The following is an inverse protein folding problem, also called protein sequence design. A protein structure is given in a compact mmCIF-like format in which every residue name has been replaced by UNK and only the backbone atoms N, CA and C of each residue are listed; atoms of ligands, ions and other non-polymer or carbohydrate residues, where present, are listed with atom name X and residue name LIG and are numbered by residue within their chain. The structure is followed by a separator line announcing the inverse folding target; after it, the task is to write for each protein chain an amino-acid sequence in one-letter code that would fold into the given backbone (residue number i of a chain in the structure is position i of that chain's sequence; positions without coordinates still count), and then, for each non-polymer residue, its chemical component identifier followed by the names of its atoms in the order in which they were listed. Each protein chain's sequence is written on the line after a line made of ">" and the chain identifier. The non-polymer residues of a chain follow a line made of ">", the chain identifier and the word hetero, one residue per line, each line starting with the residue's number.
data_IF_782304706646
#
_entry.id   IF_782304706646
#
_cell.length_a   1.000
_cell.length_b   1.000
_cell.length_c   1.000
_cell.angle_alpha   90.00
_cell.angle_beta   90.00
_cell.angle_gamma   90.00
#
_symmetry.space_group_name_H-M   'P 1'
#
loop_
_entity.id
_entity.type
_entity.pdbx_description
1 polymer ?
#
# COMPACT_ATOMS: atom_id res chain seq x y z
N UNK A 1 -9.01 28.83 -13.95
CA UNK A 1 -8.08 27.60 -13.63
C UNK A 1 -7.00 27.79 -13.46
N UNK A 2 -6.07 28.80 -13.31
CA UNK A 2 -5.33 28.85 -13.12
C UNK A 2 -4.02 28.54 -11.21
N UNK A 3 -5.45 28.22 -10.54
CA UNK A 3 -4.67 28.21 -9.49
C UNK A 3 -4.18 27.23 -9.03
N UNK A 4 -4.54 26.05 -9.48
CA UNK A 4 -4.24 24.85 -8.95
C UNK A 4 -3.11 24.46 -9.29
N UNK A 5 -2.31 24.78 -10.61
CA UNK A 5 -1.35 24.90 -11.11
C UNK A 5 0.34 25.41 -10.35
N UNK A 6 -0.06 26.78 -10.24
CA UNK A 6 0.74 27.06 -9.43
C UNK A 6 1.16 26.66 -8.00
N UNK A 7 -0.31 26.27 -6.93
CA UNK A 7 0.39 25.67 -5.72
C UNK A 7 0.77 24.47 -5.97
N UNK A 8 0.56 23.41 -7.04
CA UNK A 8 1.90 22.50 -7.42
C UNK A 8 2.93 22.71 -7.62
N UNK A 9 3.27 23.82 -8.07
CA UNK A 9 5.23 24.00 -8.04
C UNK A 9 5.46 25.07 -7.00
N UNK A 10 4.79 25.34 -5.79
CA UNK A 10 5.21 26.14 -4.71
C UNK A 10 5.71 24.66 -3.56
N UNK A 11 5.38 23.99 -3.84
CA UNK A 11 5.27 22.76 -2.99
C UNK A 11 6.34 21.83 -3.16
N UNK A 12 7.27 22.02 -4.22
CA UNK A 12 8.53 21.41 -4.52
C UNK A 12 9.52 22.34 -4.82
N UNK A 13 10.57 22.39 -3.78
CA UNK A 13 11.80 23.50 -3.90
C UNK A 13 12.51 22.74 -5.44
N UNK A 14 13.41 23.43 -5.49
CA UNK A 14 14.36 23.59 -6.76
C UNK A 14 14.65 21.97 -7.58
N UNK A 15 13.76 20.96 -6.85
CA UNK A 15 14.50 19.74 -6.97
C UNK A 15 13.08 18.42 -7.22
N UNK A 16 12.48 18.42 -8.37
CA UNK A 16 11.13 17.46 -7.78
C UNK A 16 10.69 17.21 -9.36
N UNK A 17 9.91 16.07 -9.37
CA UNK A 17 9.36 15.40 -10.67
C UNK A 17 7.59 15.82 -10.69
N UNK A 18 7.42 17.01 -11.47
CA UNK A 18 6.18 17.49 -11.71
C UNK A 18 5.04 16.06 -11.81
N UNK A 19 4.20 16.31 -10.93
CA UNK A 19 2.89 15.27 -11.12
C UNK A 19 1.74 15.58 -11.95
N UNK A 20 1.86 14.32 -12.63
CA UNK A 20 0.11 14.21 -13.29
C UNK A 20 1.18 13.82 -15.04
N UNK A 21 2.32 13.98 -15.24
CA UNK A 21 2.77 13.58 -16.67
C UNK A 21 3.01 11.93 -16.32
N UNK A 22 3.05 11.42 -17.96
CA UNK A 22 3.72 9.99 -18.02
C UNK A 22 4.77 9.82 -17.91
N UNK A 23 5.91 10.52 -18.38
CA UNK A 23 7.31 10.88 -18.26
C UNK A 23 7.92 10.76 -17.00
N UNK A 24 6.98 11.79 -16.40
CA UNK A 24 7.86 11.84 -14.75
C UNK A 24 7.14 10.67 -14.18
N UNK A 25 6.12 9.72 -14.16
CA UNK A 25 6.00 8.81 -13.52
C UNK A 25 6.95 7.51 -14.23
N UNK A 26 7.62 7.46 -15.54
CA UNK A 26 8.80 6.49 -15.79
C UNK A 26 9.95 6.77 -15.33
N UNK A 27 10.05 8.30 -15.06
CA UNK A 27 11.43 8.86 -14.38
C UNK A 27 11.80 8.68 -12.99
N UNK A 28 10.27 8.40 -12.03
CA UNK A 28 10.29 8.27 -11.32
C UNK A 28 10.64 6.85 -10.70
N UNK A 29 10.34 6.04 -11.78
CA UNK A 29 10.34 4.58 -11.37
C UNK A 29 11.96 4.36 -11.78
N UNK A 30 12.45 4.42 -13.36
CA UNK A 30 13.73 4.30 -13.52
C UNK A 30 14.71 5.12 -12.26
N UNK A 31 14.94 6.17 -12.33
CA UNK A 31 15.46 7.23 -11.07
C UNK A 31 16.15 6.68 -9.95
N UNK A 32 15.62 5.28 -9.38
CA UNK A 32 16.37 4.50 -8.33
C UNK A 32 17.40 3.51 -9.03
N UNK A 33 16.99 2.95 -10.21
CA UNK A 33 17.90 1.87 -10.56
C UNK A 33 19.15 1.72 -10.05
N UNK A 34 20.11 2.91 -9.93
CA UNK A 34 21.11 2.77 -9.70
C UNK A 34 21.47 1.73 -7.98
N UNK A 35 20.53 2.29 -7.35
CA UNK A 35 20.23 1.93 -5.89
C UNK A 35 19.19 0.29 -6.31
N UNK A 36 18.50 0.47 -7.13
CA UNK A 36 18.36 -1.15 -7.14
C UNK A 36 19.72 -2.59 -7.78
N UNK A 37 20.44 -1.73 -8.15
CA UNK A 37 21.69 -2.87 -8.68
C UNK A 37 22.56 -2.51 -7.40
N UNK A 38 22.81 -1.89 -6.88
CA UNK A 38 23.43 -1.84 -5.57
C UNK A 38 22.94 -2.53 -4.72
N UNK A 39 21.47 -2.55 -4.92
CA UNK A 39 21.19 -3.63 -3.22
C UNK A 39 21.16 -5.23 -4.21
N UNK A 40 21.04 -5.44 -5.09
CA UNK A 40 20.98 -7.07 -5.78
C UNK A 40 22.16 -7.35 -6.05
N UNK A 41 23.55 -6.50 -6.81
CA UNK A 41 24.53 -6.75 -7.55
C UNK A 41 25.75 -6.82 -6.38
N UNK A 42 25.83 -5.53 -5.48
CA UNK A 42 26.91 -5.04 -4.66
C UNK A 42 26.71 -5.50 -3.00
N UNK A 43 25.37 -5.52 -2.45
CA UNK A 43 25.08 -5.82 -1.38
C UNK A 43 24.24 -7.49 -1.36
N UNK A 44 23.94 -8.12 -2.63
CA UNK A 44 23.86 -9.90 -2.80
C UNK A 44 22.30 -9.85 -1.85
N UNK A 45 21.55 -9.09 -1.81
CA UNK A 45 19.86 -9.16 -1.32
C UNK A 45 19.44 -10.05 -2.47
N UNK A 46 18.77 -11.19 -2.23
CA UNK A 46 18.24 -12.23 -2.82
C UNK A 46 17.00 -11.40 -2.94
N UNK A 47 16.24 -11.56 -1.72
CA UNK A 47 14.97 -10.72 -1.68
C UNK A 47 14.68 -9.58 -0.99
N UNK A 48 14.70 -8.85 -2.35
CA UNK A 48 14.23 -7.36 -2.47
C UNK A 48 12.86 -7.23 -3.37
N UNK A 49 12.20 -6.26 -3.02
CA UNK A 49 11.31 -5.99 -3.95
C UNK A 49 10.95 -4.68 -3.65
N UNK A 50 10.61 -3.51 -4.86
CA UNK A 50 10.23 -2.11 -4.77
C UNK A 50 9.44 -2.19 -5.95
N UNK A 51 8.30 -1.64 -5.40
CA UNK A 51 7.48 -0.40 -6.18
C UNK A 51 7.42 1.42 -6.09
N UNK A 52 8.05 1.54 -7.12
CA UNK A 52 7.77 3.44 -6.79
C UNK A 52 8.74 3.87 -5.63
N UNK A 53 8.15 4.11 -4.64
CA UNK A 53 8.87 4.49 -3.29
C UNK A 53 8.78 3.89 -2.36
N UNK A 54 7.93 2.45 -2.55
CA UNK A 54 7.72 1.37 -1.52
C UNK A 54 8.72 0.39 -1.44
N UNK A 55 9.78 0.27 -0.63
CA UNK A 55 10.53 -0.99 -1.17
C UNK A 55 11.12 -1.69 0.51
N UNK A 56 11.26 -2.89 -0.09
CA UNK A 56 11.46 -4.15 1.18
C UNK A 56 12.85 -4.97 0.88
N UNK A 57 13.55 -5.57 1.84
CA UNK A 57 14.56 -6.54 1.48
C UNK A 57 14.20 -7.04 3.25
N UNK A 58 14.94 -8.69 2.68
CA UNK A 58 14.45 -9.64 3.33
C UNK A 58 16.23 -10.40 4.03
N UNK A 59 16.85 -10.52 4.89
CA UNK A 59 17.60 -11.62 5.15
C UNK A 59 17.77 -11.71 6.26
N UNK A 60 18.82 -12.86 6.70
CA UNK A 60 18.34 -13.90 8.01
C UNK A 60 18.64 -12.67 8.94
N UNK A 61 19.92 -12.44 8.93
CA UNK A 61 21.05 -11.28 9.49
C UNK A 61 20.26 -10.13 10.05
N UNK A 62 20.10 -9.85 11.25
CA UNK A 62 19.88 -8.09 11.06
C UNK A 62 21.14 -7.09 11.06
N UNK A 63 22.07 -7.91 12.18
CA UNK A 63 23.50 -6.79 12.13
C UNK A 63 23.77 -6.49 10.26
N UNK A 64 23.63 -7.53 9.25
CA UNK A 64 23.58 -7.22 7.81
C UNK A 64 22.69 -6.32 6.93
N UNK A 65 21.27 -6.81 7.63
CA UNK A 65 20.50 -5.62 7.04
C UNK A 65 20.73 -3.86 7.92
N UNK A 66 21.26 -3.89 8.94
CA UNK A 66 21.70 -2.87 9.67
C UNK A 66 22.70 -2.15 8.39
N UNK A 67 23.85 -2.95 8.33
CA UNK A 67 24.71 -2.45 7.08
C UNK A 67 24.12 -2.25 5.69
N UNK A 68 23.62 -3.07 5.45
CA UNK A 68 22.69 -2.83 4.14
C UNK A 68 21.79 -1.42 4.02
N UNK A 69 21.27 -1.16 5.31
CA UNK A 69 20.50 -0.13 5.53
C UNK A 69 21.24 1.27 5.67
N UNK A 70 23.04 1.10 5.99
CA UNK A 70 23.44 2.30 6.49
C UNK A 70 24.25 2.71 4.94
N UNK A 71 24.20 1.62 3.82
CA UNK A 71 24.84 1.74 2.27
C UNK A 71 24.15 1.94 1.34
N UNK A 72 22.46 2.04 1.77
CA UNK A 72 21.11 2.53 1.45
C UNK A 72 21.26 3.98 1.48
N UNK A 73 21.35 4.48 2.81
CA UNK A 73 21.43 6.01 2.64
C UNK A 73 22.31 6.34 2.58
N UNK A 74 23.75 5.70 2.62
CA UNK A 74 24.65 6.54 1.61
C UNK A 74 24.40 7.19 0.11
N UNK A 75 23.56 5.97 -0.56
CA UNK A 75 23.44 6.14 -1.69
C UNK A 75 21.97 7.08 -2.22
N UNK A 76 21.45 7.11 -1.24
CA UNK A 76 19.88 7.90 -1.35
C UNK A 76 20.48 9.44 -1.17
N UNK A 77 21.21 9.34 -0.04
CA UNK A 77 22.24 10.88 -0.38
C UNK A 77 23.07 11.16 -1.48
N UNK A 78 23.73 10.46 -1.69
CA UNK A 78 24.25 10.46 -3.46
C UNK A 78 23.28 10.98 -4.66
N UNK A 79 22.15 10.43 -4.34
CA UNK A 79 20.99 10.28 -5.59
C UNK A 79 20.63 11.69 -5.40
N UNK A 80 19.95 12.08 -3.95
CA UNK A 80 19.27 13.45 -3.44
C UNK A 80 18.04 13.27 -2.96
N UNK A 81 18.15 11.42 -3.01
CA UNK A 81 16.34 10.90 -2.31
C UNK A 81 16.36 10.76 -1.22
N UNK A 82 15.40 11.34 -0.41
CA UNK A 82 15.11 11.75 1.19
C UNK A 82 14.86 10.24 1.64
N UNK A 83 14.95 9.36 2.30
CA UNK A 83 14.22 8.14 3.09
C UNK A 83 13.22 9.08 3.84
N UNK A 84 12.24 8.39 4.43
CA UNK A 84 11.61 8.63 4.88
C UNK A 84 11.48 7.61 6.50
N UNK A 85 12.30 7.99 7.37
CA UNK A 85 12.96 7.79 8.69
C UNK A 85 12.17 7.02 9.70
N UNK A 86 10.88 7.92 9.46
CA UNK A 86 9.47 7.24 10.33
C UNK A 86 8.99 5.61 9.72
N UNK A 87 8.95 5.73 8.20
CA UNK A 87 8.89 4.41 8.13
C UNK A 87 9.50 3.16 7.64
N UNK A 88 11.16 3.54 7.72
CA UNK A 88 12.22 3.13 7.62
C UNK A 88 12.03 2.04 8.82
N UNK A 89 12.05 0.81 9.18
CA UNK A 89 12.39 -0.14 10.14
C UNK A 89 12.86 -1.50 9.54
N UNK A 90 13.75 -1.80 10.26
CA UNK A 90 13.94 -3.37 10.67
C UNK A 90 13.18 -3.88 11.84
N UNK A 91 12.73 -4.94 11.43
CA UNK A 91 11.62 -5.94 12.05
C UNK A 91 11.88 -7.64 11.56
N UNK A 92 11.37 -8.36 12.69
CA UNK A 92 11.54 -9.89 12.28
C UNK A 92 10.22 -9.85 11.61
N UNK A 93 10.06 -10.99 10.44
CA UNK A 93 9.27 -11.21 10.06
C UNK A 93 7.77 -11.70 10.28
N UNK A 94 7.75 -12.53 11.56
CA UNK A 94 7.03 -13.33 11.88
C UNK A 94 6.01 -11.91 12.55
N UNK A 95 6.66 -10.71 12.86
CA UNK A 95 5.70 -9.56 13.59
C UNK A 95 4.78 -8.67 12.02
N UNK A 96 5.84 -9.42 10.80
CA UNK A 96 4.99 -8.77 9.38
C UNK A 96 5.36 -7.22 9.17
N UNK A 97 5.39 -7.26 8.05
CA UNK A 97 5.20 -5.86 7.01
C UNK A 97 4.13 -5.67 6.60
N UNK A 98 4.14 -4.47 6.35
CA UNK A 98 3.19 -3.77 5.08
C UNK A 98 3.79 -3.62 3.70
N UNK A 99 3.88 -3.61 2.86
CA UNK A 99 3.78 -3.53 1.29
C UNK A 99 2.41 -3.47 0.58
N UNK A 100 2.73 -2.71 -0.38
CA UNK A 100 1.31 -2.41 -1.28
C UNK A 100 -0.23 -2.64 -0.37
N UNK A 101 -0.15 -1.84 0.37
CA UNK A 101 -1.58 -2.02 1.60
C UNK A 101 -2.12 -3.46 1.83
N UNK A 102 -1.23 -4.36 2.03
CA UNK A 102 -1.22 -5.44 2.46
C UNK A 102 -0.42 -6.05 3.44
N UNK A 103 -0.66 -6.61 4.67
CA UNK A 103 0.59 -6.97 5.81
C UNK A 103 0.85 -8.43 5.51
N UNK A 104 2.34 -8.98 4.93
CA UNK A 104 3.15 -9.88 4.94
C UNK A 104 3.34 -10.22 6.45
N UNK A 105 3.34 -11.84 6.53
CA UNK A 105 4.08 -12.62 7.85
C UNK A 105 4.50 -14.08 7.40
N UNK A 106 5.64 -14.22 7.89
CA UNK A 106 5.33 -16.07 8.12
C UNK A 106 4.99 -16.26 9.46
N UNK A 107 4.99 -17.77 8.89
CA UNK A 107 4.10 -18.72 10.10
C UNK A 107 5.49 -19.17 10.57
N UNK A 108 5.16 -19.82 11.93
CA UNK A 108 6.30 -21.51 12.40
C UNK A 108 7.06 -22.06 11.20
N UNK A 109 5.76 -22.27 10.53
CA UNK A 109 6.33 -23.45 9.56
C UNK A 109 6.84 -23.06 7.85
N UNK A 110 7.24 -21.73 7.99
CA UNK A 110 7.38 -20.79 7.31
C UNK A 110 6.42 -20.18 5.50
N UNK A 111 5.20 -20.82 6.12
CA UNK A 111 4.08 -20.09 5.09
C UNK A 111 4.16 -19.21 4.98
N UNK A 112 3.38 -18.21 3.92
CA UNK A 112 3.93 -16.88 3.86
C UNK A 112 2.02 -16.65 3.56
N UNK A 113 1.64 -15.65 4.85
CA UNK A 113 0.04 -14.96 5.48
C UNK A 113 0.30 -13.65 4.66
N UNK A 114 -0.64 -13.89 3.62
CA UNK A 114 -1.01 -12.21 3.54
C UNK A 114 -2.42 -11.69 4.00
N UNK A 115 -2.44 -10.61 4.44
CA UNK A 115 -3.79 -10.42 5.09
C UNK A 115 -3.91 -8.76 4.80
N UNK A 116 -5.15 -8.15 5.20
CA UNK A 116 -5.61 -6.66 5.32
C UNK A 116 -4.60 -6.00 5.98
N UNK A 117 -4.88 -4.54 6.05
CA UNK A 117 -4.20 -3.57 6.71
C UNK A 117 -5.63 -3.37 7.86
N UNK A 118 -5.06 -3.00 8.79
CA UNK A 118 -6.34 -2.31 9.53
C UNK A 118 -6.60 -1.23 9.21
N UNK A 119 -5.65 -0.15 8.60
CA UNK A 119 -6.54 0.84 7.96
C UNK A 119 -7.34 1.00 6.57
N UNK A 120 -7.35 -0.44 6.42
CA UNK A 120 -8.24 -0.37 5.06
C UNK A 120 -9.59 -0.98 5.59
N UNK A 121 -9.69 -1.46 6.79
CA UNK A 121 -10.80 -2.20 7.17
C UNK A 121 -11.48 -0.78 7.80
N UNK A 122 -10.81 0.06 8.65
CA UNK A 122 -11.37 1.20 9.17
C UNK A 122 -11.95 1.93 8.48
N UNK A 123 -10.99 1.99 7.17
CA UNK A 123 -11.40 3.04 6.00
C UNK A 123 -12.72 2.82 5.78
N UNK A 124 -13.02 1.45 5.03
CA UNK A 124 -14.35 1.07 4.15
C UNK A 124 -15.29 0.90 5.40
N UNK A 125 -15.20 0.78 6.79
CA UNK A 125 -16.04 0.67 7.98
C UNK A 125 -16.43 2.26 8.07
N UNK A 126 -16.08 3.40 7.66
CA UNK A 126 -16.28 4.62 7.91
C UNK A 126 -16.93 5.11 6.52
N UNK A 127 -16.39 4.85 5.24
CA UNK A 127 -16.66 5.00 4.08
C UNK A 127 -18.33 4.60 3.99
N UNK A 128 -18.80 3.11 4.60
CA UNK A 128 -20.25 2.93 4.07
C UNK A 128 -20.97 3.91 5.75
N UNK A 129 -20.56 4.23 6.61
CA UNK A 129 -21.37 5.33 7.64
C UNK A 129 -21.49 6.06 6.69
N UNK A 130 -20.49 7.01 6.17
CA UNK A 130 -20.73 8.02 5.08
C UNK A 130 -21.53 8.03 3.85
N UNK A 131 -21.76 6.70 3.57
CA UNK A 131 -22.43 6.25 1.99
C UNK A 131 -23.75 6.44 2.76
N UNK A 132 -24.27 5.38 3.65
CA UNK A 132 -25.74 5.16 4.52
C UNK A 132 -26.40 6.73 4.87
N UNK A 133 -25.28 7.80 5.03
CA UNK A 133 -25.72 8.71 5.55
C UNK A 133 -26.49 9.95 3.89
N UNK A 134 -25.05 9.97 3.16
CA UNK A 134 -25.54 10.85 1.78
C UNK A 134 -26.43 10.01 1.09
N UNK A 135 -26.92 8.46 1.25
CA UNK A 135 -28.38 7.85 0.43
C UNK A 135 -29.22 8.51 1.38
N UNK A 136 -29.69 8.43 2.59
CA UNK A 136 -30.48 9.34 3.32
C UNK A 136 -30.49 10.45 2.72
N UNK A 137 -29.70 11.11 2.47
CA UNK A 137 -29.73 12.60 2.05
C UNK A 137 -30.38 12.99 0.73
N UNK A 138 -30.38 11.52 -0.10
CA UNK A 138 -30.61 11.60 -1.98
C UNK A 138 -29.06 11.78 -2.45
N UNK A 139 -28.31 12.42 -1.97
CA UNK A 139 -26.97 12.51 -2.61
C UNK A 139 -26.04 11.70 -3.48
N UNK A 140 -26.75 10.32 -3.42
CA UNK A 140 -25.88 8.86 -3.77
C UNK A 140 -26.98 8.43 -4.13
N UNK A 141 -26.83 7.48 -5.18
CA UNK A 141 -27.83 5.98 -5.71
C UNK A 141 -26.59 4.85 -5.03
N UNK A 142 -27.50 3.90 -5.02
CA UNK A 142 -27.23 2.35 -4.13
C UNK A 142 -26.28 1.39 -4.59
N UNK A 143 -26.46 1.69 -6.16
CA UNK A 143 -25.44 1.22 -7.03
C UNK A 143 -24.07 1.34 -7.12
N UNK A 144 -23.57 2.38 -6.53
CA UNK A 144 -22.25 3.15 -6.58
C UNK A 144 -21.36 2.77 -5.04
N UNK A 145 -23.03 2.37 -4.19
CA UNK A 145 -22.16 1.97 -3.11
C UNK A 145 -22.10 0.46 -2.65
N UNK A 146 -22.91 0.12 -3.73
CA UNK A 146 -22.72 -1.59 -4.04
C UNK A 146 -21.21 -2.03 -4.76
N UNK A 147 -21.20 -1.28 -5.77
CA UNK A 147 -19.91 -1.28 -6.87
C UNK A 147 -19.02 -1.27 -6.02
N UNK A 148 -18.70 -0.20 -5.27
CA UNK A 148 -17.72 0.67 -4.30
C UNK A 148 -17.04 -0.86 -3.35
N UNK A 149 -18.26 -1.26 -2.75
CA UNK A 149 -18.15 -1.93 -1.56
C UNK A 149 -17.41 -3.68 -2.15
N UNK A 150 -17.98 -3.93 -3.17
CA UNK A 150 -17.77 -5.14 -4.14
C UNK A 150 -16.08 -5.22 -4.47
N UNK A 151 -15.85 -3.94 -5.18
CA UNK A 151 -14.51 -3.79 -5.40
C UNK A 151 -13.44 -3.97 -4.12
N UNK A 152 -13.74 -3.50 -3.19
CA UNK A 152 -13.21 -3.98 -1.93
C UNK A 152 -13.10 -5.01 -1.40
N UNK A 153 -14.40 -5.49 -1.74
CA UNK A 153 -13.97 -7.49 -1.15
C UNK A 153 -13.65 -7.92 -2.24
N UNK A 154 -13.79 -7.77 -3.43
CA UNK A 154 -12.84 -8.65 -4.67
C UNK A 154 -11.11 -7.85 -3.98
N UNK A 155 -11.13 -7.22 -3.28
CA UNK A 155 -9.43 -6.52 -3.54
C UNK A 155 -9.09 -7.63 -1.73
N UNK A 156 -10.06 -7.75 -0.72
CA UNK A 156 -9.85 -8.49 0.07
C UNK A 156 -9.96 -10.57 0.35
N UNK A 157 -10.69 -10.47 -0.65
CA UNK A 157 -10.41 -12.26 -1.08
C UNK A 157 -9.07 -12.65 -1.68
N UNK A 158 -8.33 -12.10 -2.24
CA UNK A 158 -7.16 -11.75 -2.19
C UNK A 158 -6.01 -12.25 -1.13
N UNK A 159 -6.86 -12.13 0.40
CA UNK A 159 -6.20 -12.37 1.51
C UNK A 159 -6.55 -12.68 2.72
N UNK A 160 -5.98 -13.54 3.25
CA UNK A 160 -6.38 -14.59 4.41
C UNK A 160 -7.57 -13.77 5.29
N UNK A 161 -8.59 -13.32 4.87
CA UNK A 161 -9.56 -12.23 5.74
C UNK A 161 -11.25 -12.62 6.07
N UNK A 162 -11.08 -14.48 5.84
CA UNK A 162 -12.60 -14.77 5.43
C UNK A 162 -13.62 -14.23 7.21
N UNK A 163 -12.91 -13.88 8.01
CA UNK A 163 -13.98 -13.40 9.53
C UNK A 163 -14.26 -12.24 9.01
N UNK A 164 -13.54 -11.21 8.85
CA UNK A 164 -13.21 -9.99 8.69
C UNK A 164 -14.16 -9.85 7.42
N UNK A 165 -13.73 -10.45 6.15
CA UNK A 165 -15.65 -10.13 4.76
C UNK A 165 -16.20 -10.22 5.59
N UNK A 166 -16.85 -11.47 6.46
CA UNK A 166 -17.96 -12.01 6.89
C UNK A 166 -18.81 -10.80 7.85
N UNK A 167 -17.90 -10.11 8.70
CA UNK A 167 -17.95 -8.99 9.61
C UNK A 167 -18.76 -8.05 8.73
N UNK A 168 -17.63 -7.75 7.96
CA UNK A 168 -18.15 -6.46 6.75
C UNK A 168 -19.35 -6.48 5.72
N UNK A 169 -19.81 -7.66 5.37
CA UNK A 169 -20.56 -8.36 4.71
C UNK A 169 -22.34 -8.06 5.65
N UNK A 170 -21.59 -8.16 6.88
CA UNK A 170 -22.94 -8.32 8.13
C UNK A 170 -22.85 -6.76 8.32
N UNK A 171 -22.18 -5.76 8.48
CA UNK A 171 -21.99 -4.57 8.45
C UNK A 171 -23.10 -3.74 6.79
N UNK A 172 -22.73 -3.89 6.43
CA UNK A 172 -23.36 -3.56 4.76
C UNK A 172 -24.85 -4.24 5.03
N UNK A 173 -25.09 -5.27 5.50
CA UNK A 173 -27.02 -5.64 5.50
C UNK A 173 -27.28 -4.53 6.80
N UNK A 174 -26.65 -4.48 7.97
CA UNK A 174 -27.14 -3.77 9.10
C UNK A 174 -27.08 -2.18 8.40
N UNK A 175 -26.76 -1.74 7.19
CA UNK A 175 -26.61 -0.79 7.24
C UNK A 175 -27.69 -0.12 6.02
N UNK A 176 -28.01 -0.94 5.04
CA UNK A 176 -28.93 -0.94 3.97
C UNK A 176 -29.82 -1.92 3.87
N UNK A 177 -29.99 -2.83 4.58
CA UNK A 177 -30.56 -3.62 4.20
C UNK A 177 -30.94 -5.00 3.13
N UNK A 178 -29.82 -4.97 2.82
CA UNK A 178 -29.16 -5.36 1.25
C UNK A 178 -28.21 -6.89 1.30
N UNK A 179 -28.44 -7.68 0.71
CA UNK A 179 -27.22 -9.15 1.06
C UNK A 179 -26.52 -8.67 -0.25
N UNK A 180 -24.97 -8.63 -0.27
CA UNK A 180 -24.30 -8.53 -1.19
C UNK A 180 -23.72 -9.68 -1.53
N UNK A 181 -23.65 -10.13 -2.75
CA UNK A 181 -22.83 -11.52 -3.13
C UNK A 181 -22.01 -10.82 -4.08
N UNK A 182 -20.81 -11.27 -3.88
CA UNK A 182 -19.45 -11.15 -5.30
C UNK A 182 -19.69 -12.51 -5.96
N UNK A 183 -19.96 -11.84 -7.42
CA UNK A 183 -19.98 -13.15 -8.58
C UNK A 183 -18.53 -13.67 -8.65
N UNK A 184 -18.63 -14.75 -8.23
CA UNK A 184 -17.44 -15.50 -8.74
C UNK A 184 -16.15 -15.05 -9.15
N UNK A 185 -15.31 -15.72 -8.09
CA UNK A 185 -14.10 -16.56 -8.26
C UNK A 185 -13.71 -17.40 -6.64
N UNK A 186 -14.41 -18.41 -6.92
CA UNK A 186 -14.30 -19.54 -5.75
C UNK A 186 -12.50 -20.31 -6.50
N UNK A 187 -11.35 -19.92 -6.01
CA UNK A 187 -10.33 -20.75 -6.16
C UNK A 187 -10.16 -21.34 -4.84
#
# INVERSE_FOLDING_TARGET
>A
MSNNAEKSIRSFGDKGLGLGSQTSQITAVAYPTKLDHMIKEELGIKFYGRYMDDGYLLHKSKKYLQYCLKKIREMCEKLGIKLNEKKTKIKKIEKGFVFLKRKFSLTETGAVVKRLCRTSITRMRRKLKKFKKKLDEGKMNFDGIKASFNSWLSYAYKTKSYKTRQHMKNLFYKLFNTKVEVNGYVV
#
